data_IF_594404472999
#
_entry.id   IF_594404472999
#
_cell.length_a   1.000
_cell.length_b   1.000
_cell.length_c   1.000
_cell.angle_alpha   90.00
_cell.angle_beta   90.00
_cell.angle_gamma   90.00
#
_symmetry.space_group_name_H-M   'P 1'
#
loop_
_entity.id
_entity.type
_entity.pdbx_description
1 polymer ?
#
# COMPACT_ATOMS: atom_id res chain seq x y z
N UNK A 1 2.62 13.14 -0.61
CA UNK A 1 1.60 13.36 0.64
C UNK A 1 2.54 12.53 1.25
N UNK A 2 2.43 12.17 2.53
CA UNK A 2 2.34 11.33 3.58
C UNK A 2 1.47 10.40 4.18
N UNK A 3 1.56 9.45 4.84
CA UNK A 3 0.92 8.57 5.56
C UNK A 3 2.01 8.06 6.76
N UNK A 4 1.83 8.84 8.13
CA UNK A 4 2.68 8.36 9.16
C UNK A 4 1.78 7.50 10.18
N UNK A 5 2.94 6.70 10.24
CA UNK A 5 3.36 5.32 11.25
C UNK A 5 3.69 6.06 12.60
N UNK A 6 2.93 6.66 13.00
CA UNK A 6 3.78 7.38 14.49
C UNK A 6 2.36 6.70 15.60
N UNK A 7 1.51 7.24 15.23
CA UNK A 7 -0.11 7.26 16.20
C UNK A 7 -1.16 6.73 15.19
N UNK A 8 -2.67 6.54 16.04
CA UNK A 8 -3.45 5.71 15.12
C UNK A 8 -4.07 7.03 14.51
N UNK A 9 -4.05 8.60 14.93
CA UNK A 9 -4.89 9.50 15.04
C UNK A 9 -4.09 10.10 13.43
N UNK A 10 -2.57 10.28 13.63
CA UNK A 10 -1.76 10.31 12.44
C UNK A 10 -2.31 9.96 11.43
N UNK A 11 -2.27 8.58 11.23
CA UNK A 11 -2.32 7.95 10.63
C UNK A 11 -3.48 7.73 9.43
N UNK A 12 -4.74 8.03 10.64
CA UNK A 12 -6.46 8.36 10.51
C UNK A 12 -6.45 9.18 9.09
N UNK A 13 -5.80 10.34 10.21
CA UNK A 13 -6.17 11.69 9.11
C UNK A 13 -5.30 12.38 7.91
N UNK A 14 -4.45 11.48 7.77
CA UNK A 14 -3.83 11.30 6.58
C UNK A 14 -4.39 10.02 5.41
N UNK A 15 -4.59 9.48 6.09
CA UNK A 15 -5.92 8.17 5.41
C UNK A 15 -6.80 8.92 4.69
N UNK A 16 -7.15 10.15 5.28
CA UNK A 16 -8.62 10.50 5.28
C UNK A 16 -8.06 11.82 4.19
N UNK A 17 -7.45 12.30 4.19
CA UNK A 17 -6.97 13.61 3.13
C UNK A 17 -6.27 12.90 1.50
N UNK A 18 -6.14 11.62 1.73
CA UNK A 18 -5.37 10.74 0.71
C UNK A 18 -6.50 10.49 0.10
N UNK A 19 -7.83 9.59 1.20
CA UNK A 19 -9.34 9.19 0.41
C UNK A 19 -9.71 10.74 -0.82
N UNK A 20 -9.63 11.67 0.13
CA UNK A 20 -10.40 13.26 -0.78
C UNK A 20 -8.98 13.53 -2.07
N UNK A 21 -8.10 13.31 -1.91
CA UNK A 21 -7.08 13.81 -3.34
C UNK A 21 -7.51 12.48 -4.06
N UNK A 22 -8.19 11.28 -3.37
CA UNK A 22 -8.73 9.85 -4.96
C UNK A 22 -9.71 10.39 -5.13
N UNK A 23 -10.71 10.96 -4.43
CA UNK A 23 -12.04 11.25 -4.92
C UNK A 23 -11.87 12.89 -6.06
N UNK A 24 -11.30 13.43 -5.73
CA UNK A 24 -10.84 15.00 -6.93
C UNK A 24 -9.86 14.22 -7.68
N UNK A 25 -9.11 12.87 -7.83
CA UNK A 25 -8.27 12.43 -8.97
C UNK A 25 -9.57 12.10 -9.81
N UNK A 26 -10.68 11.29 -9.24
CA UNK A 26 -11.52 10.29 -10.19
C UNK A 26 -10.81 9.14 -10.89
N UNK A 27 -11.53 9.06 -12.25
CA UNK A 27 -10.89 7.78 -12.47
C UNK A 27 -9.55 8.01 -13.85
N UNK A 28 -8.90 9.31 -13.70
CA UNK A 28 -7.48 9.49 -14.31
C UNK A 28 -6.46 8.54 -13.92
N UNK A 29 -6.07 7.12 -14.76
CA UNK A 29 -4.76 6.56 -14.33
C UNK A 29 -3.80 7.61 -14.13
N UNK A 30 -3.33 7.91 -12.37
CA UNK A 30 -2.32 8.97 -12.11
C UNK A 30 -1.23 8.20 -11.07
N UNK A 31 -0.37 8.19 -11.00
CA UNK A 31 1.18 7.50 -9.95
C UNK A 31 1.01 8.71 -8.94
N UNK A 32 0.78 7.77 -7.42
CA UNK A 32 1.37 9.29 -6.60
C UNK A 32 2.26 8.63 -5.53
N UNK A 33 3.31 9.09 -5.00
CA UNK A 33 4.40 9.03 -3.92
C UNK A 33 3.39 9.01 -2.99
N UNK A 34 3.23 7.99 -2.10
CA UNK A 34 3.12 8.01 -0.52
C UNK A 34 4.47 7.93 0.30
N UNK A 35 4.86 8.73 0.85
CA UNK A 35 5.91 8.79 1.42
C UNK A 35 5.34 8.33 3.37
N UNK A 36 5.99 6.82 3.71
CA UNK A 36 6.00 6.61 4.87
C UNK A 36 6.44 6.85 5.77
N UNK A 37 6.08 8.14 7.14
CA UNK A 37 6.72 8.46 7.75
C UNK A 37 6.55 7.40 9.45
N UNK A 38 8.00 6.58 9.99
CA UNK A 38 7.70 5.68 10.88
C UNK A 38 8.54 6.53 12.06
N UNK A 39 8.67 8.28 11.93
CA UNK A 39 9.67 9.19 12.79
C UNK A 39 10.24 9.73 11.97
N UNK A 40 9.71 11.38 12.90
CA UNK A 40 10.14 12.70 12.34
C UNK A 40 11.53 12.85 12.53
N UNK A 41 12.51 12.43 12.79
CA UNK A 41 13.88 12.21 13.06
C UNK A 41 14.46 12.61 11.42
N UNK A 42 15.45 13.19 10.91
CA UNK A 42 15.78 13.82 9.98
C UNK A 42 16.87 12.33 9.13
N UNK A 43 17.15 11.63 10.38
CA UNK A 43 17.92 10.21 9.75
C UNK A 43 17.06 8.98 9.25
N UNK A 44 15.54 8.92 9.88
CA UNK A 44 14.88 7.91 9.92
C UNK A 44 14.97 7.37 8.42
N UNK A 45 14.86 6.05 8.41
CA UNK A 45 14.15 5.75 7.05
C UNK A 45 13.10 6.02 5.87
N UNK A 46 13.72 5.88 4.93
CA UNK A 46 12.43 7.07 4.08
C UNK A 46 12.13 5.62 2.28
N UNK A 47 10.69 5.27 2.70
CA UNK A 47 10.25 4.64 1.62
C UNK A 47 8.81 5.49 1.31
N UNK A 48 8.70 5.41 -0.31
CA UNK A 48 7.68 6.08 -0.70
C UNK A 48 7.05 4.78 -1.61
N UNK A 49 5.31 4.46 -1.03
CA UNK A 49 4.67 3.61 -2.14
C UNK A 49 4.21 4.52 -2.91
N UNK A 50 4.22 4.06 -4.58
CA UNK A 50 3.56 4.25 -5.45
C UNK A 50 2.00 4.25 -6.15
N UNK A 51 1.29 4.71 -5.52
CA UNK A 51 -0.21 4.51 -5.55
C UNK A 51 -0.95 4.72 -6.66
N UNK A 52 -1.30 4.00 -7.58
CA UNK A 52 -2.55 4.80 -8.70
C UNK A 52 -3.78 5.17 -7.90
N UNK A 53 -3.84 6.79 -7.91
CA UNK A 53 -5.29 7.62 -7.46
C UNK A 53 -6.47 6.81 -8.41
N UNK A 54 -6.38 6.67 -9.36
CA UNK A 54 -7.51 6.17 -10.29
C UNK A 54 -8.61 5.44 -9.48
N UNK A 55 -9.79 5.82 -9.65
CA UNK A 55 -10.82 5.43 -8.81
C UNK A 55 -12.36 5.84 -9.20
N UNK A 56 -13.34 4.63 -9.38
CA UNK A 56 -14.72 4.92 -9.85
C UNK A 56 -15.71 5.55 -8.56
N UNK A 57 -16.21 6.76 -8.40
CA UNK A 57 -17.25 6.16 -7.87
C UNK A 57 -18.26 6.18 -7.95
N UNK A 58 -18.98 5.26 -8.94
CA UNK A 58 -20.07 5.15 -9.43
C UNK A 58 -20.23 3.81 -9.04
N UNK A 59 -20.90 3.15 -8.71
CA UNK A 59 -20.91 1.65 -8.54
C UNK A 59 -21.37 0.68 -9.17
N UNK A 60 -21.94 1.39 -10.27
CA UNK A 60 -22.12 0.79 -11.80
C UNK A 60 -20.95 1.34 -12.82
N UNK A 61 -20.25 1.85 -12.61
CA UNK A 61 -19.27 3.08 -13.66
C UNK A 61 -17.97 1.69 -14.10
N UNK A 62 -17.38 2.00 -15.39
CA UNK A 62 -16.51 0.76 -15.51
C UNK A 62 -15.46 0.79 -14.67
N UNK A 63 -15.23 -0.31 -14.54
CA UNK A 63 -13.48 -0.85 -13.70
C UNK A 63 -12.47 -0.12 -13.99
N UNK A 64 -11.97 0.47 -13.18
CA UNK A 64 -10.50 1.50 -13.07
C UNK A 64 -9.28 0.41 -13.28
N UNK A 65 -8.58 -0.01 -14.31
CA UNK A 65 -7.39 -0.54 -14.44
C UNK A 65 -6.61 -0.14 -13.62
N UNK A 66 -6.29 -1.43 -12.32
CA UNK A 66 -5.24 -1.04 -11.07
C UNK A 66 -5.28 0.00 -10.03
N UNK A 67 -7.03 0.30 -9.93
CA UNK A 67 -7.59 1.09 -9.25
C UNK A 67 -6.66 1.24 -7.48
N UNK A 68 -6.46 2.12 -7.12
CA UNK A 68 -5.80 2.26 -5.79
C UNK A 68 -4.73 0.82 -5.76
N UNK A 69 -4.01 0.48 -6.62
CA UNK A 69 -2.96 -0.84 -6.65
C UNK A 69 -1.69 0.48 -5.79
N UNK A 70 -0.40 -0.51 -5.02
CA UNK A 70 0.43 -0.19 -5.04
C UNK A 70 0.89 -0.77 -6.22
N UNK A 71 1.66 -0.05 -6.88
CA UNK A 71 2.25 0.12 -8.14
C UNK A 71 3.88 -0.03 -8.05
N UNK A 72 4.43 -0.08 -7.05
CA UNK A 72 5.76 -0.25 -6.66
C UNK A 72 6.16 0.95 -5.19
N UNK A 73 7.81 1.13 -5.22
CA UNK A 73 8.15 1.71 -3.94
C UNK A 73 9.17 2.54 -4.69
N UNK A 74 9.56 3.70 -4.14
CA UNK A 74 10.68 4.64 -3.71
C UNK A 74 11.78 4.25 -2.83
N UNK A 75 12.43 4.02 -2.73
CA UNK A 75 13.64 3.60 -1.53
C UNK A 75 14.77 4.67 -1.09
N UNK A 76 15.22 4.47 0.04
CA UNK A 76 16.08 5.75 0.45
C UNK A 76 16.79 6.60 -0.70
N UNK A 77 17.80 5.65 -1.60
CA UNK A 77 18.48 6.48 -2.73
C UNK A 77 17.30 6.65 -3.59
N UNK A 78 16.02 7.44 -3.83
CA UNK A 78 15.55 7.79 -4.59
C UNK A 78 15.21 6.90 -5.70
N UNK A 79 15.49 5.09 -5.97
CA UNK A 79 15.46 4.30 -6.50
C UNK A 79 13.90 3.91 -6.85
N UNK A 80 13.25 4.03 -7.63
CA UNK A 80 12.18 3.23 -8.08
C UNK A 80 12.12 1.58 -8.99
N UNK A 81 11.09 1.12 -7.74
CA UNK A 81 11.07 -0.15 -7.59
C UNK A 81 9.69 -0.73 -8.28
N UNK A 82 9.42 -1.45 -9.30
CA UNK A 82 8.12 -0.94 -10.01
C UNK A 82 8.02 -2.59 -10.11
N UNK A 83 6.16 -2.73 -9.63
CA UNK A 83 5.48 -3.85 -10.77
C UNK A 83 5.78 -4.06 -12.00
N UNK A 84 5.51 -4.96 -12.90
CA UNK A 84 5.30 -5.24 -13.98
C UNK A 84 3.21 -4.90 -14.65
N UNK A 85 3.26 -3.66 -14.85
CA UNK A 85 2.04 -3.23 -14.63
C UNK A 85 1.92 -2.35 -15.98
N UNK A 86 0.66 -3.19 -16.76
CA UNK A 86 0.46 -2.58 -18.11
C UNK A 86 -0.65 -2.23 -18.87
N UNK A 87 -0.76 -0.86 -19.12
CA UNK A 87 0.01 0.49 -19.43
C UNK A 87 0.18 0.79 -17.90
N UNK A 88 1.30 0.89 -17.40
CA UNK A 88 1.77 1.54 -16.09
C UNK A 88 0.81 2.91 -15.70
N UNK A 89 -0.04 3.04 -14.68
CA UNK A 89 -0.46 4.06 -14.62
C UNK A 89 0.41 5.50 -14.71
N UNK A 90 0.14 6.59 -14.66
CA UNK A 90 0.63 7.73 -15.06
C UNK A 90 3.09 7.64 -15.66
N UNK A 91 2.99 6.87 -16.26
CA UNK A 91 3.89 6.33 -16.87
C UNK A 91 4.85 5.65 -16.23
N UNK A 92 5.85 4.91 -16.47
CA UNK A 92 6.69 4.42 -15.95
C UNK A 92 7.89 5.12 -15.27
N UNK A 93 8.45 5.60 -14.20
CA UNK A 93 9.01 6.50 -13.92
C UNK A 93 10.65 6.35 -14.41
N UNK A 94 10.92 7.00 -14.92
CA UNK A 94 12.68 6.97 -15.64
C UNK A 94 13.52 5.94 -15.04
N UNK A 95 14.39 5.28 -15.34
CA UNK A 95 15.72 4.58 -14.91
C UNK A 95 14.99 3.35 -13.36
N UNK A 96 13.43 3.25 -13.75
CA UNK A 96 13.03 2.70 -12.36
C UNK A 96 13.32 0.94 -12.76
N UNK A 97 13.64 0.08 -11.49
CA UNK A 97 13.92 -0.99 -11.54
C UNK A 97 12.54 -2.17 -11.58
N UNK A 98 12.62 -2.95 -12.53
CA UNK A 98 11.31 -3.73 -12.59
C UNK A 98 11.91 -5.04 -11.36
N UNK A 99 10.60 -4.93 -10.68
CA UNK A 99 10.60 -6.18 -9.76
C UNK A 99 10.14 -7.94 -10.27
N UNK A 100 10.39 -7.53 -11.69
CA UNK A 100 9.38 -8.75 -12.52
C UNK A 100 8.20 -9.58 -12.17
N UNK A 101 7.48 -8.96 -11.52
CA UNK A 101 5.89 -9.32 -11.29
C UNK A 101 4.46 -8.41 -11.33
N UNK A 102 3.81 -9.13 -11.15
CA UNK A 102 2.55 -7.50 -11.37
C UNK A 102 1.67 -7.21 -9.66
N UNK A 103 2.56 -7.51 -8.48
CA UNK A 103 2.13 -7.13 -7.49
C UNK A 103 0.98 -7.79 -6.86
N UNK A 104 0.32 -8.53 -7.24
CA UNK A 104 -0.76 -9.37 -7.23
C UNK A 104 0.11 -10.21 -5.72
N UNK A 105 -1.21 -10.16 -4.84
CA UNK A 105 -0.56 -11.29 -3.37
C UNK A 105 -0.47 -12.33 -4.06
N UNK A 106 -0.65 -12.94 -5.45
CA UNK A 106 0.03 -14.45 -5.66
C UNK A 106 1.11 -14.22 -5.98
N UNK A 107 1.97 -13.28 -6.62
CA UNK A 107 3.06 -13.02 -6.99
C UNK A 107 4.00 -12.39 -5.51
N UNK A 108 3.18 -11.58 -4.61
CA UNK A 108 4.09 -11.83 -3.37
C UNK A 108 3.76 -12.84 -2.50
N UNK A 109 3.76 -13.99 -2.80
CA UNK A 109 3.82 -15.35 -2.18
C UNK A 109 2.45 -15.59 -1.55
N UNK A 110 1.35 -15.33 -1.58
CA UNK A 110 0.28 -15.17 -0.70
C UNK A 110 -1.18 -15.67 -1.80
N UNK A 111 -0.79 -16.26 -2.53
CA UNK A 111 -1.92 -16.85 -3.63
C UNK A 111 -2.46 -17.55 -2.84
N UNK A 112 -2.05 -18.98 -1.94
CA UNK A 112 -2.81 -19.79 -1.13
C UNK A 112 -2.42 -19.81 0.33
N UNK A 113 -1.09 -19.00 -0.03
CA UNK A 113 -0.40 -18.63 1.83
C UNK A 113 -1.33 -17.56 2.43
N UNK A 114 -1.66 -17.34 4.13
CA UNK A 114 -2.28 -16.56 5.00
C UNK A 114 -1.28 -15.25 4.24
N UNK A 115 -1.85 -14.18 4.66
CA UNK A 115 -1.46 -12.70 4.59
C UNK A 115 -0.69 -12.63 5.86
N UNK A 116 0.98 -11.87 5.65
CA UNK A 116 1.41 -11.59 6.94
C UNK A 116 1.00 -10.83 7.86
N UNK A 117 0.89 -11.59 9.08
CA UNK A 117 0.46 -10.83 10.32
C UNK A 117 1.34 -9.25 10.59
N UNK A 118 0.97 -8.22 10.92
CA UNK A 118 1.06 -6.94 11.03
C UNK A 118 0.98 -6.66 12.46
N UNK A 119 2.18 -6.42 13.10
CA UNK A 119 2.16 -5.81 14.49
C UNK A 119 3.41 -4.32 14.52
N UNK A 120 3.85 -3.18 15.35
CA UNK A 120 3.65 -2.43 15.60
C UNK A 120 5.19 -1.87 14.76
N UNK A 121 6.23 -3.60 15.53
CA UNK A 121 7.67 -3.66 15.19
C UNK A 121 7.97 -3.74 13.36
N UNK A 122 6.88 -4.75 13.01
CA UNK A 122 6.92 -5.45 12.10
C UNK A 122 6.59 -4.14 10.80
N UNK A 123 5.76 -3.17 11.37
CA UNK A 123 5.17 -2.49 10.03
C UNK A 123 6.71 -1.53 10.27
N UNK A 124 6.89 -0.75 10.77
CA UNK A 124 8.08 0.01 11.31
C UNK A 124 9.53 -1.17 10.29
N UNK A 125 9.91 -2.31 10.74
CA UNK A 125 10.62 -2.95 10.00
C UNK A 125 9.96 -2.63 8.52
N UNK A 126 9.36 -3.07 7.89
CA UNK A 126 9.12 -3.36 6.38
C UNK A 126 9.88 -1.76 6.27
N UNK A 127 9.61 -0.44 6.55
CA UNK A 127 9.56 0.33 6.19
C UNK A 127 11.15 0.95 5.83
N UNK A 128 11.72 0.57 7.11
CA UNK A 128 13.89 0.42 7.22
C UNK A 128 14.04 -0.73 6.25
N UNK A 129 13.78 -2.00 5.63
CA UNK A 129 14.17 -3.06 4.89
C UNK A 129 13.67 -2.11 3.77
N UNK A 130 12.72 -1.47 3.49
CA UNK A 130 12.50 -1.53 1.71
C UNK A 130 12.91 -0.11 1.47
N UNK A 131 13.12 0.44 2.17
CA UNK A 131 14.48 2.03 2.25
C UNK A 131 15.59 1.89 1.66
N UNK A 132 16.55 0.19 2.34
CA UNK A 132 17.82 -0.19 1.78
C UNK A 132 17.41 -1.00 0.49
N UNK A 133 16.95 -1.53 -0.25
CA UNK A 133 16.66 -2.28 -1.38
C UNK A 133 17.65 -1.73 -2.77
N UNK A 134 18.56 -1.83 -3.16
CA UNK A 134 19.28 -1.34 -4.20
C UNK A 134 18.42 -1.97 -5.02
N UNK A 135 18.93 -1.97 -6.62
CA UNK A 135 18.69 -2.90 -8.00
C UNK A 135 19.58 -3.85 -8.16
N UNK A 136 20.59 -4.42 -7.49
CA UNK A 136 21.14 -5.15 -7.09
C UNK A 136 20.18 -6.77 -6.58
N UNK A 137 19.03 -6.25 -5.44
CA UNK A 137 18.38 -6.72 -5.06
C UNK A 137 17.22 -7.18 -5.59
N UNK A 138 16.51 -6.66 -6.50
CA UNK A 138 15.61 -7.00 -7.48
C UNK A 138 15.99 -8.48 -7.84
N UNK A 139 16.43 -8.98 -8.62
CA UNK A 139 16.55 -9.69 -9.13
C UNK A 139 16.29 -10.97 -8.47
N UNK A 140 16.14 -10.45 -6.73
CA UNK A 140 16.07 -11.82 -5.71
C UNK A 140 15.54 -11.17 -4.72
N UNK A 141 13.92 -10.14 -5.14
CA UNK A 141 12.75 -9.73 -4.37
C UNK A 141 12.35 -10.60 -2.98
N UNK A 142 12.59 -11.68 -3.09
CA UNK A 142 11.51 -13.38 -2.61
C UNK A 142 11.54 -12.47 -0.74
N UNK A 143 13.03 -12.27 -0.56
CA UNK A 143 12.83 -11.66 1.17
C UNK A 143 12.32 -10.63 1.52
N UNK A 144 11.82 -9.62 0.70
CA UNK A 144 11.38 -8.55 1.20
C UNK A 144 9.73 -8.22 0.71
N UNK A 145 9.48 -9.48 0.07
CA UNK A 145 7.81 -9.68 0.09
C UNK A 145 7.51 -9.78 0.77
N UNK A 146 7.57 -10.09 2.22
CA UNK A 146 6.25 -10.19 3.24
C UNK A 146 6.52 -8.28 3.84
N UNK A 147 7.46 -7.57 3.70
CA UNK A 147 7.92 -6.34 4.00
C UNK A 147 6.39 -5.26 3.35
N UNK A 148 6.78 -5.47 2.03
CA UNK A 148 6.18 -5.14 0.88
C UNK A 148 4.61 -5.03 1.43
N UNK A 149 4.04 -6.65 1.49
CA UNK A 149 2.22 -6.67 1.98
C UNK A 149 2.31 -6.20 3.00
N UNK A 150 2.54 -5.90 3.86
CA UNK A 150 2.06 -5.17 4.70
C UNK A 150 2.10 -3.86 4.24
N UNK A 151 2.80 -3.35 3.84
CA UNK A 151 3.07 -2.14 3.64
C UNK A 151 2.07 -1.61 2.59
N UNK A 152 1.31 -2.50 1.11
CA UNK A 152 0.24 -3.06 0.56
C UNK A 152 -0.85 -2.58 1.44
N UNK A 153 -1.05 -3.48 2.62
CA UNK A 153 -1.70 -3.42 3.66
C UNK A 153 -2.65 -2.37 4.07
N UNK A 154 -1.13 -1.65 4.81
CA UNK A 154 -1.28 -0.87 6.08
C UNK A 154 -1.83 0.93 4.48
N UNK A 155 -1.67 0.61 3.75
CA UNK A 155 -2.11 1.91 2.37
C UNK A 155 -3.04 1.32 1.38
N UNK A 156 -3.08 0.23 0.24
CA UNK A 156 -4.29 0.30 -0.31
C UNK A 156 -5.05 -0.10 0.12
N UNK A 157 -5.17 -1.20 1.05
CA UNK A 157 -6.35 -1.83 1.78
C UNK A 157 -6.78 -1.04 2.57
N UNK A 158 -5.82 -0.24 3.63
CA UNK A 158 -6.85 0.77 4.59
C UNK A 158 -7.38 2.09 3.70
N UNK A 159 -7.01 2.21 2.56
CA UNK A 159 -7.70 3.19 2.04
C UNK A 159 -9.14 2.49 1.20
N UNK A 160 -9.41 1.42 0.92
CA UNK A 160 -10.71 0.66 0.90
C UNK A 160 -11.36 -0.22 1.53
N UNK A 161 -10.76 0.17 2.80
CA UNK A 161 -11.79 -0.68 4.22
C UNK A 161 -11.12 0.49 5.15
N UNK A 162 -12.27 0.68 5.73
CA UNK A 162 -12.05 1.71 7.37
C UNK A 162 -11.97 0.30 8.50
N UNK A 163 -12.24 -0.30 8.01
CA UNK A 163 -11.64 -1.90 9.40
C UNK A 163 -10.47 -2.10 9.34
N UNK A 164 -9.62 -2.18 7.98
CA UNK A 164 -8.20 -2.28 7.70
C UNK A 164 -7.55 -0.93 8.73
N UNK A 165 -8.13 0.26 8.33
CA UNK A 165 -7.45 1.70 9.16
C UNK A 165 -7.65 1.78 10.33
N UNK A 166 -8.53 1.19 11.16
CA UNK A 166 -8.79 1.14 12.36
C UNK A 166 -7.96 -0.11 13.02
N UNK A 167 -7.89 -1.02 12.21
CA UNK A 167 -6.88 -2.08 13.03
C UNK A 167 -5.49 -1.44 12.84
N UNK A 168 -4.78 -1.17 12.06
CA UNK A 168 -3.82 -0.58 11.68
C UNK A 168 -3.77 0.66 12.72
N UNK A 169 -4.06 1.69 13.07
CA UNK A 169 -4.03 2.67 13.92
C UNK A 169 -4.33 2.14 14.98
N UNK A 170 -5.05 0.71 15.58
CA UNK A 170 -4.83 0.00 16.99
C UNK A 170 -3.76 -0.29 16.91
N UNK A 171 -2.84 -0.64 16.03
CA UNK A 171 -1.70 -0.93 16.22
C UNK A 171 -0.34 0.01 16.86
N UNK A 172 -0.68 1.03 15.90
CA UNK A 172 -0.01 2.29 16.48
C UNK A 172 -0.09 2.54 17.40
N UNK A 173 -1.46 2.75 18.28
CA UNK A 173 -2.00 3.69 19.84
C UNK A 173 -1.57 2.18 20.66
N UNK A 174 -1.40 1.11 20.15
CA UNK A 174 -0.95 -0.07 21.01
C UNK A 174 -2.35 -0.72 21.86
N UNK A 175 -3.32 -0.33 21.53
CA UNK A 175 -4.24 -0.77 21.69
C UNK A 175 -4.71 -2.17 21.30
N UNK A 176 -4.29 -2.55 19.66
CA UNK A 176 -4.62 -4.07 19.47
C UNK A 176 -2.49 -4.27 19.12
N UNK A 177 -2.37 -5.37 19.29
CA UNK A 177 -1.04 -6.01 20.23
C UNK A 177 -0.69 -6.71 18.05
N UNK A 178 -1.21 -7.40 17.86
CA UNK A 178 -1.29 -7.89 15.64
C UNK A 178 -2.41 -7.93 15.30
N UNK A 179 -2.55 -7.93 14.47
CA UNK A 179 -3.40 -7.83 13.22
C UNK A 179 -3.11 -8.62 12.24
N UNK A 180 -4.32 -9.84 12.19
CA UNK A 180 -4.39 -10.80 10.91
C UNK A 180 -5.06 -10.40 9.91
N UNK A 181 -4.30 -10.02 8.47
CA UNK A 181 -5.12 -9.32 7.52
C UNK A 181 -5.74 -10.33 6.81
N UNK A 182 -5.89 -11.80 7.14
CA UNK A 182 -6.54 -13.09 6.14
C UNK A 182 -7.71 -12.99 6.70
N UNK A 183 -8.21 -12.40 8.08
CA UNK A 183 -9.61 -12.44 7.96
C UNK A 183 -10.87 -11.30 7.44
N UNK A 184 -10.01 -10.00 7.17
CA UNK A 184 -10.44 -9.00 6.37
C UNK A 184 -9.84 -9.35 4.76
N UNK A 185 -9.40 -10.30 4.52
CA UNK A 185 -9.12 -10.75 3.32
C UNK A 185 -10.21 -11.59 2.46
N UNK A 186 -10.75 -12.13 3.67
CA UNK A 186 -11.80 -13.40 3.40
C UNK A 186 -13.41 -12.53 3.43
N UNK A 187 -12.87 -11.89 4.63
CA UNK A 187 -14.70 -10.74 4.48
C UNK A 187 -14.74 -9.81 3.68
N UNK A 188 -13.48 -9.63 2.70
CA UNK A 188 -13.67 -7.63 2.21
C UNK A 188 -13.15 -7.51 0.61
N UNK A 189 -11.18 -7.90 1.37
CA UNK A 189 -10.16 -7.52 -0.37
C UNK A 189 -10.93 -8.11 -1.04
N UNK A 190 -10.70 -9.71 -1.13
CA UNK A 190 -11.80 -9.94 -2.21
C UNK A 190 -13.09 -10.15 -2.95
N UNK A 191 -13.63 -9.10 -2.02
CA UNK A 191 -14.97 -8.76 -3.05
C UNK A 191 -14.93 -7.44 -2.94
N UNK A 192 -14.10 -6.83 -2.55
CA UNK A 192 -14.05 -5.37 -3.22
C UNK A 192 -15.04 -4.75 -4.24
N UNK A 193 -14.04 -5.13 -5.22
CA UNK A 193 -15.01 -5.28 -7.03
C UNK A 193 -16.75 -5.53 -6.76
N UNK A 194 -17.02 -7.33 -6.19
CA UNK A 194 -18.09 -6.82 -5.87
C UNK A 194 -19.00 -6.19 -5.15
N UNK A 195 -18.53 -5.15 -4.46
CA UNK A 195 -19.53 -3.98 -4.12
C UNK A 195 -19.29 -3.01 -4.74
N UNK A 196 -18.78 -2.49 -5.37
CA UNK A 196 -18.51 -1.57 -6.31
C UNK A 196 -17.24 -0.42 -5.86
N UNK A 197 -16.18 -0.81 -5.52
CA UNK A 197 -15.40 -0.24 -5.41
C UNK A 197 -15.45 0.87 -4.22
N UNK A 198 -16.24 0.76 -3.00
CA UNK A 198 -16.08 1.36 -2.23
C UNK A 198 -14.90 2.25 -1.36
N UNK A 199 -14.64 3.21 -1.25
CA UNK A 199 -13.62 3.66 -0.02
C UNK A 199 -14.19 3.95 0.97
N UNK A 200 -13.30 3.26 1.65
CA UNK A 200 -13.36 3.84 3.36
C UNK A 200 -14.68 2.86 3.60
N UNK A 201 -14.79 1.75 3.00
CA UNK A 201 -15.94 0.74 3.23
C UNK A 201 -15.73 0.00 5.07
N UNK A 202 -16.99 0.61 5.39
CA UNK A 202 -16.89 -0.26 7.12
C UNK A 202 -16.80 -1.71 7.15
N UNK A 203 -17.06 -2.29 5.98
CA UNK A 203 -17.62 -3.93 5.61
C UNK A 203 -16.58 -4.71 6.11
#
# INVERSE_FOLDING_TARGET
MQLRLTTGSDYQDDLAALRDTIRRNGTRATRHAVDLVIDDDAGAPRVSLLLNLAWQAAKDGPAVDASLYTLGFVGQSGMAFVFDIRPFPGGTPTGATALGGDGSYGWLGYATDPLPAINPSNLHQAVWTLSKVRPADASKFAPFKPDLTRLVIALSEALRFARTAHAIAGLLDGTLATYAPNDDRTACFNNWAAKGFPLGDPA
#
